data_IF_564304018020
#
_entry.id   IF_564304018020
#
_cell.length_a   1.000
_cell.length_b   1.000
_cell.length_c   1.000
_cell.angle_alpha   90.00
_cell.angle_beta   90.00
_cell.angle_gamma   90.00
#
_symmetry.space_group_name_H-M   'P 1'
#
loop_
_entity.id
_entity.type
_entity.pdbx_description
1 polymer ?
#
# COMPACT_ATOMS: atom_id res chain seq x y z
N UNK A 1 7.14 -7.08 -10.97
CA UNK A 1 7.61 -7.88 -10.20
C UNK A 1 7.84 -7.30 -9.02
N UNK A 2 7.64 -5.91 -8.43
CA UNK A 2 7.92 -5.44 -6.85
C UNK A 2 7.00 -6.32 -6.13
N UNK A 3 5.61 -6.07 -6.84
CA UNK A 3 4.27 -6.47 -6.24
C UNK A 3 4.39 -8.77 -6.12
N UNK A 4 4.54 -8.88 -7.06
CA UNK A 4 4.56 -10.36 -6.78
C UNK A 4 5.58 -11.01 -5.92
N UNK A 5 7.01 -10.57 -5.93
CA UNK A 5 8.27 -10.49 -4.78
C UNK A 5 7.15 -10.36 -3.02
N UNK A 6 6.65 -8.90 -2.96
CA UNK A 6 6.16 -8.76 -1.97
C UNK A 6 4.82 -9.74 -1.44
N UNK A 7 4.05 -10.12 -2.53
CA UNK A 7 3.18 -10.79 -2.22
C UNK A 7 3.41 -12.50 -1.39
N UNK A 8 4.99 -13.01 -2.47
CA UNK A 8 5.37 -14.24 -1.86
C UNK A 8 6.01 -13.84 -0.70
N UNK A 9 7.18 -13.14 -0.35
CA UNK A 9 7.45 -12.35 0.91
C UNK A 9 6.20 -12.46 1.86
N UNK A 10 5.22 -12.13 1.83
CA UNK A 10 4.05 -11.92 2.90
C UNK A 10 3.33 -13.31 3.26
N UNK A 11 3.58 -14.27 2.13
CA UNK A 11 3.36 -15.43 2.71
C UNK A 11 4.33 -16.61 3.30
N UNK A 12 5.62 -16.18 3.36
CA UNK A 12 6.59 -16.56 3.43
C UNK A 12 6.38 -17.65 4.84
N UNK A 13 7.22 -17.75 5.70
CA UNK A 13 7.60 -17.60 7.01
C UNK A 13 7.88 -16.77 7.39
N UNK A 14 8.91 -15.69 6.88
CA UNK A 14 9.32 -14.88 7.43
C UNK A 14 8.42 -13.20 7.28
N UNK A 15 7.49 -13.12 6.29
CA UNK A 15 5.99 -12.29 5.94
C UNK A 15 5.25 -12.48 7.28
N UNK A 16 4.83 -14.17 7.77
CA UNK A 16 4.64 -14.37 8.76
C UNK A 16 5.16 -13.67 10.38
N UNK A 17 5.87 -14.28 10.94
CA UNK A 17 6.83 -13.30 11.19
C UNK A 17 7.05 -11.67 11.66
N UNK A 18 6.73 -11.24 10.26
CA UNK A 18 6.51 -9.89 10.78
C UNK A 18 5.12 -9.15 10.93
N UNK A 19 4.52 -10.09 10.25
CA UNK A 19 2.87 -9.60 10.27
C UNK A 19 2.74 -10.05 12.07
N UNK A 20 3.25 -11.25 12.73
CA UNK A 20 3.27 -11.34 13.85
C UNK A 20 3.75 -10.00 14.90
N UNK A 21 4.69 -9.78 13.93
CA UNK A 21 5.55 -8.46 15.22
C UNK A 21 4.71 -6.94 15.42
N UNK A 22 4.40 -6.99 14.10
CA UNK A 22 2.84 -5.66 13.96
C UNK A 22 2.06 -5.94 14.49
N UNK A 23 1.34 -6.93 14.79
CA UNK A 23 0.22 -7.26 15.69
C UNK A 23 0.21 -6.91 17.05
N UNK A 24 1.20 -7.58 17.56
CA UNK A 24 1.51 -7.75 18.82
C UNK A 24 3.36 -7.95 19.27
N UNK A 25 3.94 -6.94 19.25
CA UNK A 25 5.55 -7.09 19.57
C UNK A 25 5.92 -7.40 21.03
N UNK A 26 4.96 -7.87 22.07
CA UNK A 26 5.34 -8.10 23.23
C UNK A 26 5.30 -9.75 23.11
N UNK A 27 4.11 -9.99 22.44
CA UNK A 27 3.61 -11.61 22.03
C UNK A 27 4.83 -12.03 21.13
N UNK A 28 5.21 -11.91 20.22
CA UNK A 28 6.20 -12.15 18.99
C UNK A 28 8.06 -12.47 20.23
N UNK A 29 7.78 -11.62 20.52
CA UNK A 29 8.78 -11.49 21.74
C UNK A 29 8.64 -13.06 22.80
N UNK A 30 7.94 -12.93 23.61
CA UNK A 30 7.80 -14.18 23.82
C UNK A 30 7.90 -15.67 23.25
N UNK A 31 7.62 -15.57 22.42
CA UNK A 31 7.91 -16.78 21.13
C UNK A 31 9.29 -16.85 20.99
N UNK A 32 10.09 -16.05 21.39
CA UNK A 32 11.59 -15.98 20.96
C UNK A 32 11.79 -15.48 19.30
N UNK A 33 10.78 -14.77 18.58
CA UNK A 33 11.35 -13.86 17.66
C UNK A 33 12.22 -12.69 17.70
N UNK A 34 13.04 -12.44 17.25
CA UNK A 34 14.30 -11.64 17.61
C UNK A 34 13.20 -10.46 16.72
N UNK A 35 12.74 -9.51 17.32
CA UNK A 35 11.84 -8.50 16.40
C UNK A 35 12.85 -7.65 15.93
N UNK A 36 13.90 -6.98 16.36
CA UNK A 36 15.34 -5.78 15.88
C UNK A 36 15.70 -6.82 14.66
N UNK A 37 16.07 -7.99 14.62
CA UNK A 37 16.72 -8.54 13.48
C UNK A 37 15.48 -8.37 12.05
N UNK A 38 13.79 -8.93 12.17
CA UNK A 38 13.27 -8.56 11.43
C UNK A 38 12.85 -7.69 11.04
N UNK A 39 12.87 -6.31 11.48
CA UNK A 39 12.38 -4.88 11.57
C UNK A 39 13.37 -4.70 10.59
N UNK A 40 14.75 -4.36 11.03
CA UNK A 40 16.07 -4.63 10.00
C UNK A 40 15.85 -4.98 8.70
N UNK A 41 15.70 -6.00 8.80
CA UNK A 41 15.38 -7.02 7.13
C UNK A 41 14.40 -6.32 6.70
N UNK A 42 13.23 -6.49 7.20
CA UNK A 42 12.15 -5.21 6.41
C UNK A 42 12.50 -4.17 6.23
N UNK A 43 13.12 -2.94 6.61
CA UNK A 43 13.50 -2.02 6.57
C UNK A 43 14.88 -2.17 5.62
N UNK A 44 15.94 -2.95 5.60
CA UNK A 44 16.60 -2.93 4.24
C UNK A 44 16.07 -3.69 2.65
N UNK A 45 14.73 -4.78 2.61
CA UNK A 45 14.41 -4.85 1.63
C UNK A 45 13.71 -3.65 1.52
N UNK A 46 13.07 -3.04 1.72
CA UNK A 46 11.81 -1.58 1.73
C UNK A 46 12.73 -0.60 1.08
N UNK A 47 14.32 -0.66 1.32
CA UNK A 47 15.21 0.58 1.32
C UNK A 47 15.59 0.17 -0.38
N UNK A 48 15.92 -1.01 -0.63
CA UNK A 48 16.25 -1.70 -1.67
C UNK A 48 15.13 -1.64 -2.83
N UNK A 49 14.14 -1.33 -2.30
CA UNK A 49 12.88 -1.26 -3.89
C UNK A 49 12.86 -0.08 -4.04
N UNK A 50 12.95 0.98 -2.77
CA UNK A 50 12.96 2.20 -2.84
C UNK A 50 13.98 2.71 -3.58
N UNK A 51 15.35 2.13 -3.64
CA UNK A 51 16.60 2.62 -4.47
C UNK A 51 15.91 2.16 -6.02
N UNK A 52 15.38 0.99 -6.21
CA UNK A 52 15.21 0.34 -7.81
C UNK A 52 14.00 1.38 -7.92
N UNK A 53 13.01 1.94 -7.39
CA UNK A 53 12.06 2.69 -8.09
C UNK A 53 12.87 4.34 -8.28
N UNK A 54 13.32 4.77 -7.31
CA UNK A 54 13.99 5.85 -7.89
C UNK A 54 14.71 6.10 -9.02
N UNK A 55 15.88 5.27 -9.03
CA UNK A 55 16.51 5.16 -9.82
C UNK A 55 15.75 4.74 -11.70
N UNK A 56 14.44 4.38 -11.49
CA UNK A 56 13.71 4.35 -12.56
C UNK A 56 12.93 5.39 -12.70
N UNK A 57 12.65 6.16 -11.48
CA UNK A 57 12.07 7.54 -11.49
C UNK A 57 12.89 8.53 -12.08
N UNK A 58 14.53 8.77 -11.75
CA UNK A 58 15.21 9.30 -12.00
C UNK A 58 15.56 8.94 -13.52
N UNK A 59 15.80 7.81 -14.18
CA UNK A 59 15.76 7.71 -15.51
C UNK A 59 14.65 8.44 -16.29
N UNK A 60 13.44 8.29 -16.00
CA UNK A 60 12.33 8.95 -16.74
C UNK A 60 12.07 10.36 -16.59
N UNK A 61 12.73 10.88 -16.12
CA UNK A 61 13.11 12.78 -16.36
C UNK A 61 14.23 13.15 -17.09
N UNK A 62 14.24 13.93 -17.61
CA UNK A 62 15.16 14.87 -18.36
C UNK A 62 15.95 15.39 -17.74
N UNK A 63 15.23 16.18 -16.44
CA UNK A 63 16.00 16.59 -15.57
C UNK A 63 15.58 16.57 -14.11
N UNK A 64 16.48 15.96 -12.81
CA UNK A 64 16.16 15.59 -11.58
C UNK A 64 16.62 17.28 -10.61
N UNK A 65 15.64 17.56 -10.46
CA UNK A 65 15.77 18.76 -9.27
C UNK A 65 15.60 18.38 -7.95
N UNK A 66 16.60 18.69 -6.82
CA UNK A 66 16.60 18.44 -6.00
C UNK A 66 14.89 18.78 -5.34
N UNK A 67 14.53 19.94 -5.38
CA UNK A 67 13.19 20.89 -4.95
C UNK A 67 11.51 19.81 -5.50
N UNK A 68 12.34 19.13 -6.15
CA UNK A 68 11.21 17.74 -6.48
C UNK A 68 10.67 16.84 -5.66
N UNK A 69 11.65 16.88 -4.62
CA UNK A 69 11.84 15.44 -3.21
C UNK A 69 11.69 16.59 -2.26
N UNK A 70 10.83 17.06 -1.94
CA UNK A 70 10.37 17.26 -0.78
C UNK A 70 9.77 16.92 0.28
N UNK A 71 9.55 17.45 1.46
CA UNK A 71 8.42 16.86 2.36
C UNK A 71 7.12 16.50 1.61
N UNK A 72 6.75 17.39 1.29
CA UNK A 72 5.03 17.00 0.58
C UNK A 72 4.98 16.10 -0.26
N UNK A 73 5.94 15.62 -0.93
CA UNK A 73 6.14 14.19 -1.80
C UNK A 73 6.18 13.29 -0.33
N UNK A 74 6.75 13.13 0.18
CA UNK A 74 6.58 12.21 1.21
C UNK A 74 5.61 12.22 1.97
N UNK A 75 4.78 13.00 2.33
CA UNK A 75 3.65 13.44 2.62
C UNK A 75 2.79 11.86 2.09
N UNK A 76 2.59 12.65 0.51
CA UNK A 76 1.41 12.27 -0.57
C UNK A 76 1.99 10.43 -0.65
N UNK A 77 2.97 9.85 -0.61
CA UNK A 77 3.45 8.50 -0.45
C UNK A 77 2.76 7.70 0.89
N UNK A 78 3.08 8.55 1.87
CA UNK A 78 2.42 8.19 3.32
C UNK A 78 0.87 7.83 3.39
N UNK A 79 0.08 9.34 2.79
CA UNK A 79 -1.41 8.77 2.37
C UNK A 79 -1.55 7.91 1.53
N UNK A 80 -1.29 7.94 0.40
CA UNK A 80 -1.52 6.58 -0.76
C UNK A 80 -1.27 5.67 0.05
N UNK A 81 -0.63 5.07 1.06
CA UNK A 81 -0.16 3.84 1.39
C UNK A 81 -1.10 3.45 2.80
N UNK A 82 -1.79 4.65 3.44
CA UNK A 82 -2.57 4.72 4.54
C UNK A 82 -3.96 4.80 4.40
N UNK A 83 -4.44 4.78 2.76
CA UNK A 83 -5.51 5.22 2.31
C UNK A 83 -5.95 3.35 1.88
N UNK A 84 -4.75 2.94 0.93
CA UNK A 84 -4.74 1.67 0.65
C UNK A 84 -5.11 0.56 1.68
N UNK A 85 -4.93 0.87 3.17
CA UNK A 85 -4.53 0.13 4.29
C UNK A 85 -3.22 -0.49 4.54
N UNK A 86 -2.35 -0.24 5.47
CA UNK A 86 -1.39 -0.65 6.27
C UNK A 86 -1.61 -2.24 6.00
N UNK A 87 -0.77 -2.70 5.45
CA UNK A 87 -0.14 -3.83 5.55
C UNK A 87 -1.30 -4.92 3.84
N UNK A 88 -1.96 -3.97 3.08
CA UNK A 88 -2.82 -4.78 2.28
C UNK A 88 -2.31 -4.46 0.74
N UNK A 89 -0.65 -5.03 0.62
CA UNK A 89 -0.23 -4.18 -0.81
C UNK A 89 -1.32 -4.21 -2.07
N UNK A 90 -2.28 -5.03 -2.33
CA UNK A 90 -3.04 -4.82 -3.23
C UNK A 90 -3.91 -3.67 -3.48
N UNK A 91 -4.51 -3.04 -1.78
CA UNK A 91 -4.73 -1.81 -1.38
C UNK A 91 -4.08 -0.69 -2.08
N UNK A 92 -2.97 -0.68 -1.53
CA UNK A 92 -2.09 0.20 -1.68
C UNK A 92 -2.09 0.52 -3.04
N UNK A 93 -1.62 -0.65 -4.13
CA UNK A 93 -1.30 -0.66 -5.77
C UNK A 93 -2.44 0.16 -6.33
N UNK A 94 -3.76 0.07 -5.78
CA UNK A 94 -4.95 0.72 -6.53
C UNK A 94 -5.19 1.76 -5.78
N UNK A 95 -4.69 2.38 -5.00
CA UNK A 95 -4.78 3.73 -4.38
C UNK A 95 -4.09 4.47 -5.43
N UNK A 96 -2.63 4.14 -5.06
CA UNK A 96 -1.65 4.87 -6.25
C UNK A 96 -2.18 5.30 -7.04
N UNK A 97 -2.85 4.05 -8.03
CA UNK A 97 -3.38 4.07 -9.22
C UNK A 97 -4.17 5.22 -9.36
N UNK A 98 -5.59 5.27 -8.61
CA UNK A 98 -6.70 6.37 -8.27
C UNK A 98 -5.56 7.77 -8.02
N UNK A 99 -5.20 8.21 -6.92
CA UNK A 99 -4.35 9.00 -6.67
C UNK A 99 -3.20 10.02 -7.51
N UNK A 100 -2.75 8.75 -8.17
CA UNK A 100 -1.71 9.79 -9.21
C UNK A 100 -2.50 10.01 -10.69
N UNK A 101 -3.54 9.19 -11.16
CA UNK A 101 -4.39 9.29 -12.42
C UNK A 101 -5.19 10.59 -12.00
N UNK A 102 -5.70 10.49 -10.75
CA UNK A 102 -7.11 11.35 -10.62
C UNK A 102 -6.69 13.15 -10.62
N UNK A 103 -5.57 13.31 -10.41
CA UNK A 103 -4.90 14.86 -10.47
C UNK A 103 -5.00 15.36 -11.89
N UNK A 104 -4.23 14.04 -12.72
CA UNK A 104 -4.22 14.10 -13.77
C UNK A 104 -5.13 14.47 -15.12
N UNK A 105 -6.36 13.62 -14.70
CA UNK A 105 -7.35 13.40 -15.10
C UNK A 105 -8.39 14.96 -15.11
N UNK A 106 -7.67 15.89 -13.58
CA UNK A 106 -8.33 16.90 -13.21
C UNK A 106 -7.67 18.40 -13.84
N UNK A 107 -6.60 17.88 -14.52
CA UNK A 107 -5.82 18.83 -14.63
C UNK A 107 -7.13 19.74 -16.00
N UNK A 108 -7.48 19.24 -16.92
CA UNK A 108 -8.19 20.38 -17.58
C UNK A 108 -9.46 21.47 -17.00
N UNK A 109 -9.86 20.79 -15.39
CA UNK A 109 -10.33 21.87 -14.69
C UNK A 109 -9.35 22.55 -13.44
N UNK A 110 -8.53 23.54 -14.41
CA UNK A 110 -7.08 23.84 -13.17
C UNK A 110 -8.32 24.73 -11.92
N UNK A 111 -8.90 25.60 -12.11
CA UNK A 111 -9.50 26.41 -10.55
C UNK A 111 -10.16 25.55 -9.83
N UNK A 112 -10.53 24.53 -10.01
CA UNK A 112 -11.09 23.66 -9.07
C UNK A 112 -10.76 22.24 -8.78
N UNK A 113 -9.19 22.41 -9.36
CA UNK A 113 -8.53 21.13 -8.45
C UNK A 113 -8.17 20.75 -7.42
N UNK A 114 -7.52 21.61 -6.43
CA UNK A 114 -7.53 21.55 -5.06
C UNK A 114 -9.03 21.37 -4.88
N UNK A 115 -10.13 21.72 -4.70
CA UNK A 115 -11.07 21.57 -3.99
C UNK A 115 -11.58 20.29 -4.02
N UNK A 116 -11.75 19.54 -5.64
CA UNK A 116 -11.96 18.30 -6.05
C UNK A 116 -11.32 16.96 -5.62
N UNK A 117 -9.38 17.60 -5.49
CA UNK A 117 -8.52 16.51 -4.89
C UNK A 117 -9.07 16.50 -3.31
N UNK A 118 -9.35 17.49 -2.73
CA UNK A 118 -9.56 17.26 -1.46
C UNK A 118 -10.78 16.80 -0.89
N UNK A 119 -12.24 16.73 -1.72
CA UNK A 119 -12.95 16.25 -1.29
C UNK A 119 -13.15 14.34 -1.90
N UNK A 120 -12.19 14.57 -2.91
CA UNK A 120 -11.99 12.78 -3.75
C UNK A 120 -11.32 11.97 -2.20
N UNK A 121 -10.03 13.13 -1.89
CA UNK A 121 -9.39 12.21 -0.57
C UNK A 121 -10.70 11.77 0.48
N UNK A 122 -10.92 12.81 1.18
CA UNK A 122 -12.46 12.91 2.06
C UNK A 122 -13.22 11.79 1.68
N UNK A 123 -13.72 11.52 0.52
CA UNK A 123 -14.90 10.25 0.15
C UNK A 123 -14.02 8.82 0.48
N UNK A 124 -12.79 8.74 -0.56
CA UNK A 124 -12.36 7.36 -0.21
C UNK A 124 -11.15 7.20 1.02
N UNK A 125 -10.90 8.32 2.12
CA UNK A 125 -10.61 7.73 3.53
C UNK A 125 -11.82 7.73 4.08
N UNK A 126 -13.33 8.09 3.76
CA UNK A 126 -14.35 7.68 4.40
C UNK A 126 -14.23 6.01 3.84
N UNK A 127 -14.90 5.98 2.59
CA UNK A 127 -15.27 4.79 1.72
C UNK A 127 -13.82 3.36 2.35
N UNK A 128 -12.90 3.56 2.92
CA UNK A 128 -11.79 3.21 3.45
C UNK A 128 -11.98 2.75 4.89
N UNK A 129 -12.41 3.44 5.64
CA UNK A 129 -12.98 3.42 7.05
C UNK A 129 -14.04 3.01 7.57
N UNK A 130 -14.96 2.75 6.61
CA UNK A 130 -16.52 2.20 6.70
C UNK A 130 -16.47 0.95 6.72
N UNK A 131 -16.60 0.67 7.64
CA UNK A 131 -16.76 -1.32 8.04
C UNK A 131 -18.18 -1.36 6.39
N UNK A 132 -19.13 -1.04 6.66
CA UNK A 132 -20.08 -1.39 5.27
C UNK A 132 -19.69 -1.01 3.97
N UNK A 133 -18.21 -0.58 2.96
CA UNK A 133 -17.73 -0.96 2.24
C UNK A 133 -16.70 -1.76 2.37
N UNK A 134 -16.18 -2.19 3.58
CA UNK A 134 -15.49 -3.35 3.94
C UNK A 134 -15.84 -4.90 3.73
N UNK A 135 -17.27 -4.50 3.83
CA UNK A 135 -18.69 -5.86 3.46
C UNK A 135 -18.73 -5.51 1.98
N UNK A 136 -18.57 -4.53 1.63
CA UNK A 136 -19.41 -4.42 -0.10
C UNK A 136 -17.92 -5.23 -0.74
N UNK A 137 -17.03 -4.70 -0.20
CA UNK A 137 -15.52 -5.41 -1.01
C UNK A 137 -15.35 -6.78 -1.03
N UNK A 138 -15.65 -7.68 0.34
CA UNK A 138 -15.65 -8.87 0.81
C UNK A 138 -16.45 -9.51 0.16
N UNK A 139 -17.85 -9.54 -0.19
CA UNK A 139 -18.50 -9.61 -1.05
C UNK A 139 -18.55 -10.01 -2.89
N UNK A 140 -18.24 -8.58 -3.03
CA UNK A 140 -17.41 -8.31 -4.58
C UNK A 140 -16.41 -9.50 -4.82
N UNK A 141 -15.53 -9.32 -3.95
CA UNK A 141 -14.69 -10.73 -4.01
C UNK A 141 -15.29 -12.11 -3.93
N UNK A 142 -16.05 -12.34 -2.94
CA UNK A 142 -16.29 -13.74 -2.71
C UNK A 142 -17.30 -14.09 -4.18
N UNK A 143 -17.79 -13.01 -5.13
CA UNK A 143 -18.47 -13.22 -5.92
C UNK A 143 -17.69 -13.92 -7.31
N UNK A 144 -16.00 -13.07 -7.04
CA UNK A 144 -15.32 -13.21 -8.26
C UNK A 144 -14.40 -14.54 -8.02
N UNK A 145 -14.37 -15.37 -7.11
CA UNK A 145 -13.56 -16.61 -6.76
C UNK A 145 -15.20 -18.04 -6.19
N UNK A 146 -15.80 -17.95 -7.04
CA UNK A 146 -17.22 -19.06 -6.98
C UNK A 146 -16.18 -20.55 -6.60
N UNK A 147 -15.12 -21.16 -6.54
CA UNK A 147 -14.07 -22.30 -6.54
C UNK A 147 -14.02 -22.76 -5.31
N UNK A 148 -13.72 -22.00 -3.91
CA UNK A 148 -13.48 -22.63 -2.45
C UNK A 148 -13.83 -23.22 -1.66
N UNK A 149 -15.22 -23.40 -1.66
CA UNK A 149 -16.23 -24.07 -0.76
C UNK A 149 -16.46 -25.38 -1.28
N UNK A 150 -15.90 -26.06 -2.14
CA UNK A 150 -15.97 -27.22 -2.54
C UNK A 150 -14.76 -28.02 -1.49
N UNK A 151 -13.82 -27.72 -1.81
CA UNK A 151 -13.19 -28.34 -0.70
C UNK A 151 -12.66 -28.66 0.79
N UNK A 152 -13.38 -27.93 1.35
CA UNK A 152 -13.49 -27.95 2.49
C UNK A 152 -14.42 -28.89 3.05
N UNK A 153 -15.19 -30.14 2.38
CA UNK A 153 -16.76 -30.67 2.47
C UNK A 153 -16.05 -32.38 2.14
N UNK A 154 -14.60 -32.41 1.98
CA UNK A 154 -13.90 -33.75 1.90
C UNK A 154 -12.93 -34.01 2.36
#
# INVERSE_FOLDING_TARGET
LTVAVMLNLKRSKYGRAIMAIRDNRIAAESVGLNVTWYKLAVFVIAAFFAGCAGVLYGHSLANIKAAAFDYNMSIEILVIVVLGGMGSVPGSVISAIVLTVLPEALREVADYRMLVYAIVLILVMQATNNPTMKRFFASAKEKLTPGRKERAAL
#
